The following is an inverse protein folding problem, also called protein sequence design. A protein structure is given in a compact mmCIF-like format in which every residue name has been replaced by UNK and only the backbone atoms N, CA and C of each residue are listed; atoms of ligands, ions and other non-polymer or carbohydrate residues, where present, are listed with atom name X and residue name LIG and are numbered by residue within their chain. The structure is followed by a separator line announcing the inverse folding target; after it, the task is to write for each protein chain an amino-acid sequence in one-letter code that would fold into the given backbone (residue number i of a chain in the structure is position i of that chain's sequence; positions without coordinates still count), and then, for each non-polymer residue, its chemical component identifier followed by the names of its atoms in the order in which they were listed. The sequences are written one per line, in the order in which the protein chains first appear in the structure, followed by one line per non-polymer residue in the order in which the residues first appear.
data_IF_500839288129
#
_entry.id   IF_500839288129
#
_cell.length_a   1.000
_cell.length_b   1.000
_cell.length_c   1.000
_cell.angle_alpha   90.00
_cell.angle_beta   90.00
_cell.angle_gamma   90.00
#
_symmetry.space_group_name_H-M   'P 1'
#
loop_
_entity.id
_entity.type
_entity.pdbx_description
1 polymer ?
#
# COMPACT_ATOMS: atom_id res chain seq x y z
N UNK A 1 7.87 -6.86 1.43
CA UNK A 1 8.06 -8.19 0.21
C UNK A 1 8.04 -9.17 1.75
N UNK A 2 6.84 -10.77 1.56
CA UNK A 2 7.14 -11.58 3.01
C UNK A 2 8.36 -12.66 2.90
N UNK A 3 8.77 -12.85 3.93
CA UNK A 3 10.26 -13.67 3.84
C UNK A 3 9.12 -14.82 4.30
N UNK A 4 7.97 -15.03 4.78
CA UNK A 4 7.23 -16.24 5.67
C UNK A 4 5.62 -16.03 5.19
N UNK A 5 5.31 -17.42 5.58
CA UNK A 5 3.92 -17.55 5.90
C UNK A 5 3.26 -17.98 6.92
N UNK A 6 1.83 -17.39 7.57
CA UNK A 6 1.43 -17.34 8.98
C UNK A 6 0.80 -18.60 8.68
N UNK A 7 1.29 -19.34 9.78
CA UNK A 7 -0.01 -21.19 9.58
C UNK A 7 -1.06 -20.57 10.40
N UNK A 8 -2.11 -21.62 10.11
CA UNK A 8 -3.19 -20.97 11.33
C UNK A 8 -3.32 -21.41 12.46
N UNK A 9 -3.71 -20.80 13.42
CA UNK A 9 -3.65 -21.16 14.88
C UNK A 9 -3.35 -19.84 15.87
N UNK A 10 -2.85 -20.57 16.79
CA UNK A 10 -2.18 -19.23 17.80
C UNK A 10 -0.77 -18.71 17.16
N UNK A 11 -1.12 -17.17 17.38
CA UNK A 11 -0.42 -16.16 16.47
C UNK A 11 0.42 -15.41 17.87
N UNK A 12 1.89 -15.56 17.45
CA UNK A 12 2.77 -14.40 18.34
C UNK A 12 3.24 -13.37 17.55
N UNK A 13 3.62 -12.15 18.04
CA UNK A 13 4.54 -11.26 17.80
C UNK A 13 5.51 -11.41 17.22
N UNK A 14 6.53 -12.72 17.31
CA UNK A 14 7.25 -13.26 16.77
C UNK A 14 6.94 -13.92 15.46
N UNK A 15 5.89 -14.17 15.03
CA UNK A 15 5.71 -14.53 13.68
C UNK A 15 5.11 -13.68 12.82
N UNK A 16 4.99 -12.86 13.27
CA UNK A 16 4.66 -11.28 12.20
C UNK A 16 5.30 -10.49 12.23
N UNK A 17 6.62 -10.58 13.12
CA UNK A 17 8.25 -9.92 12.82
C UNK A 17 9.10 -11.10 11.79
N UNK A 18 8.84 -12.45 11.79
CA UNK A 18 9.44 -13.25 10.26
C UNK A 18 8.80 -12.86 9.26
N UNK A 19 7.56 -13.05 9.33
CA UNK A 19 6.67 -12.24 8.30
C UNK A 19 7.33 -11.24 7.54
N UNK A 20 7.51 -10.11 7.76
CA UNK A 20 7.79 -8.62 7.65
C UNK A 20 8.91 -8.08 8.47
N UNK A 21 9.68 -8.71 8.71
CA UNK A 21 11.45 -8.05 9.04
C UNK A 21 12.15 -7.97 8.24
N UNK A 22 12.00 -7.97 6.78
CA UNK A 22 12.84 -7.60 6.20
C UNK A 22 13.45 -6.03 6.00
N UNK A 23 14.70 -5.67 5.55
CA UNK A 23 15.19 -4.33 5.93
C UNK A 23 15.82 -3.45 7.54
N UNK A 24 15.82 -2.54 7.04
CA UNK A 24 16.27 -2.15 8.31
C UNK A 24 15.52 -0.78 8.42
N UNK A 25 15.59 -0.03 9.09
CA UNK A 25 14.76 1.06 9.85
C UNK A 25 15.77 2.43 9.73
N UNK A 26 15.44 3.65 9.83
CA UNK A 26 16.80 4.72 9.87
C UNK A 26 16.90 4.86 11.97
N UNK A 27 16.34 3.86 12.59
CA UNK A 27 16.35 3.74 13.70
C UNK A 27 17.45 2.40 14.04
N UNK A 28 18.18 2.05 13.02
CA UNK A 28 18.65 0.58 12.88
C UNK A 28 18.42 -0.49 13.32
N UNK A 29 16.69 -0.45 13.69
CA UNK A 29 15.89 -1.72 14.17
C UNK A 29 15.41 -2.95 12.70
N UNK A 30 15.35 -3.87 12.80
CA UNK A 30 15.23 -4.60 11.74
C UNK A 30 13.36 -4.33 11.25
N UNK A 31 13.23 -4.53 10.24
CA UNK A 31 11.79 -4.37 9.41
C UNK A 31 11.53 -3.07 8.97
N UNK A 32 11.26 -2.88 7.17
CA UNK A 32 11.25 -1.64 6.95
C UNK A 32 10.12 -0.34 7.63
N UNK A 33 10.12 0.47 7.83
CA UNK A 33 9.15 1.36 8.46
C UNK A 33 7.76 1.56 7.64
N UNK A 34 6.80 2.04 8.30
CA UNK A 34 5.67 2.27 7.15
C UNK A 34 5.82 3.86 6.90
N UNK A 35 5.53 4.54 5.77
CA UNK A 35 5.43 5.78 5.28
C UNK A 35 3.80 6.56 4.64
N UNK A 36 3.75 7.46 5.05
CA UNK A 36 2.64 8.25 4.66
C UNK A 36 2.85 9.08 2.97
N UNK A 37 2.94 8.70 2.35
CA UNK A 37 2.38 9.53 0.89
C UNK A 37 1.27 10.18 0.37
N UNK A 38 1.30 10.89 -0.36
CA UNK A 38 0.07 11.40 -1.46
C UNK A 38 0.07 10.92 -2.48
N UNK A 39 -0.90 10.32 -2.73
CA UNK A 39 -1.27 10.04 -4.44
C UNK A 39 -2.28 10.98 -5.08
N UNK A 40 -2.50 11.40 -6.33
CA UNK A 40 -3.52 11.68 -6.96
C UNK A 40 -4.50 10.76 -7.39
N UNK A 41 -5.86 10.39 -7.24
CA UNK A 41 -6.71 9.69 -8.24
C UNK A 41 -6.25 9.15 -9.04
N UNK A 42 -5.83 9.54 -10.07
CA UNK A 42 -5.32 9.09 -11.39
C UNK A 42 -4.10 8.24 -11.28
N UNK A 43 -3.23 8.72 -9.99
CA UNK A 43 -1.97 7.60 -9.68
C UNK A 43 -2.16 6.56 -8.89
N UNK A 44 -4.09 6.37 -8.21
CA UNK A 44 -4.63 5.67 -7.32
C UNK A 44 -5.11 4.57 -8.44
N UNK A 45 -5.43 4.90 -9.57
CA UNK A 45 -6.43 4.27 -9.79
C UNK A 45 -4.98 3.58 -11.47
N UNK A 46 -3.51 4.36 -11.66
CA UNK A 46 -2.59 3.43 -12.24
C UNK A 46 -2.30 2.30 -11.44
N UNK A 47 -1.94 2.26 -10.05
CA UNK A 47 -1.40 1.37 -8.89
C UNK A 47 -2.60 0.14 -9.38
N UNK A 48 -3.57 0.16 -8.59
CA UNK A 48 -4.77 -0.40 -9.17
C UNK A 48 -4.72 -1.32 -10.74
N UNK A 49 -3.88 -0.86 -11.83
CA UNK A 49 -4.24 -1.19 -12.58
C UNK A 49 -2.78 -1.97 -12.86
N UNK A 50 -1.72 -1.47 -12.32
CA UNK A 50 -0.73 -2.17 -12.13
C UNK A 50 -1.02 -3.84 -11.94
N UNK A 51 -1.54 -3.85 -10.76
CA UNK A 51 -1.99 -4.97 -9.78
C UNK A 51 -2.97 -5.98 -11.08
N UNK A 52 -4.35 -5.12 -11.20
CA UNK A 52 -4.61 -5.76 -12.82
C UNK A 52 -3.82 -6.13 -13.42
N UNK A 53 -3.06 -6.28 -13.87
CA UNK A 53 -2.10 -6.21 -15.28
C UNK A 53 -1.03 -7.36 -15.03
N UNK A 54 -0.16 -6.91 -13.94
CA UNK A 54 0.66 -7.39 -13.77
C UNK A 54 0.78 -8.46 -12.75
N UNK A 55 0.04 -8.73 -11.95
CA UNK A 55 -0.26 -10.12 -11.10
C UNK A 55 -0.65 -11.25 -11.86
N UNK A 56 -1.41 -11.16 -13.16
CA UNK A 56 -1.74 -12.50 -13.78
C UNK A 56 -0.13 -12.82 -14.45
N UNK A 57 0.60 -12.43 -14.56
CA UNK A 57 2.20 -12.75 -15.28
C UNK A 57 2.92 -13.10 -14.11
N UNK A 58 2.92 -12.23 -13.09
CA UNK A 58 4.10 -11.73 -11.84
C UNK A 58 3.08 -12.21 -10.53
N UNK A 59 2.88 -13.05 -9.77
CA UNK A 59 1.66 -13.32 -8.67
C UNK A 59 2.53 -12.38 -7.81
N UNK A 60 3.93 -11.99 -7.97
CA UNK A 60 4.62 -11.78 -6.56
C UNK A 60 4.59 -9.98 -6.52
N UNK A 61 3.96 -9.72 -7.44
CA UNK A 61 3.96 -8.07 -7.94
C UNK A 61 2.44 -7.89 -7.42
N UNK A 62 1.46 -8.59 -6.56
CA UNK A 62 0.12 -8.70 -6.41
C UNK A 62 0.49 -7.36 -5.09
N UNK A 63 -0.63 -6.81 -5.50
CA UNK A 63 -0.86 -5.27 -4.58
C UNK A 63 -1.70 -6.13 -3.03
N UNK A 64 -1.48 -5.61 -2.11
CA UNK A 64 -2.96 -5.61 -1.19
C UNK A 64 -3.32 -4.43 -1.04
N UNK A 65 -4.54 -3.70 -1.19
CA UNK A 65 -4.93 -2.64 -0.58
C UNK A 65 -6.13 -2.81 0.14
N UNK A 66 -6.21 -1.73 0.87
CA UNK A 66 -7.08 -1.77 2.34
C UNK A 66 -7.92 -0.56 2.21
N UNK A 67 -8.82 -0.32 2.14
CA UNK A 67 -9.73 1.20 2.09
C UNK A 67 -9.79 1.23 0.51
N UNK A 68 -10.13 0.64 -0.27
CA UNK A 68 -10.26 0.48 -1.86
C UNK A 68 -10.72 -0.51 -1.89
N UNK A 69 -11.94 -0.44 -3.01
CA UNK A 69 -12.32 -1.23 -3.88
C UNK A 69 -12.33 -0.91 -5.71
N UNK A 70 -11.54 -1.93 -6.44
CA UNK A 70 -11.57 -1.77 -7.77
C UNK A 70 -12.18 -2.78 -8.61
N UNK A 71 -12.62 -2.92 -9.99
CA UNK A 71 -13.04 -3.64 -10.50
C UNK A 71 -12.43 -3.67 -12.14
N UNK A 72 -11.95 -4.62 -12.59
CA UNK A 72 -11.37 -5.11 -13.75
C UNK A 72 -11.65 -6.16 -14.62
N UNK A 73 -10.79 -6.39 -15.62
CA UNK A 73 -11.55 -6.87 -17.30
C UNK A 73 -10.72 -7.58 -17.67
N UNK A 74 -10.15 -8.81 -17.54
CA UNK A 74 -8.96 -9.76 -18.15
C UNK A 74 -9.22 -9.55 -19.53
N UNK A 75 -10.16 -9.41 -19.91
CA UNK A 75 -10.03 -9.72 -21.93
C UNK A 75 -10.13 -8.01 -22.57
N UNK A 76 -9.72 -6.98 -21.45
CA UNK A 76 -9.17 -5.75 -21.77
C UNK A 76 -7.74 -5.35 -22.26
N UNK A 77 -7.80 -4.91 -22.86
CA UNK A 77 -5.90 -4.30 -22.95
C UNK A 77 -4.79 -4.13 -21.70
N UNK A 78 -3.94 -4.80 -22.25
CA UNK A 78 -2.80 -4.33 -20.97
C UNK A 78 -2.77 -3.27 -20.69
N UNK A 79 -2.65 -3.28 -19.25
CA UNK A 79 -3.02 -1.02 -18.47
C UNK A 79 -4.08 -0.27 -18.88
N UNK A 80 -5.08 -1.16 -19.17
CA UNK A 80 -6.54 -0.19 -19.40
C UNK A 80 -7.49 -1.68 -19.01
N UNK A 81 -7.38 -2.14 -17.80
CA UNK A 81 -8.14 -3.48 -17.56
C UNK A 81 -9.12 -3.01 -16.64
N UNK A 82 -8.71 -2.44 -15.35
CA UNK A 82 -9.16 -1.40 -14.64
C UNK A 82 -10.74 -0.46 -15.26
N UNK A 83 -12.04 -0.64 -14.44
CA UNK A 83 -12.97 -0.12 -15.27
C UNK A 83 -13.71 0.85 -14.25
N UNK A 84 -13.98 0.00 -13.13
CA UNK A 84 -14.20 1.12 -11.50
C UNK A 84 -13.38 1.08 -10.48
N UNK A 85 -13.41 2.33 -9.65
CA UNK A 85 -12.73 1.92 -8.58
C UNK A 85 -13.24 3.31 -7.86
N UNK A 86 -13.43 2.59 -6.41
CA UNK A 86 -13.91 3.17 -5.38
C UNK A 86 -12.98 3.45 -3.81
N UNK A 87 -13.38 4.30 -3.33
CA UNK A 87 -12.58 4.32 -1.68
C UNK A 87 -13.74 3.75 -1.16
N UNK A 88 -13.60 3.18 0.13
CA UNK A 88 -14.44 2.27 1.14
C UNK A 88 -13.93 3.22 2.47
N UNK A 89 -15.56 4.06 2.66
CA UNK A 89 -15.84 4.76 4.00
C UNK A 89 -15.46 3.88 5.09
N UNK A 90 -14.27 3.68 5.93
CA UNK A 90 -14.35 2.38 6.61
C UNK A 90 -14.61 3.20 8.22
N UNK A 91 -15.62 3.64 8.54
CA UNK A 91 -15.80 4.03 9.98
C UNK A 91 -15.98 2.58 10.79
N UNK A 92 -14.78 2.76 12.00
CA UNK A 92 -14.44 1.64 12.68
C UNK A 92 -15.50 2.08 13.73
N UNK A 93 -17.09 1.70 13.65
CA UNK A 93 -17.73 1.53 14.49
C UNK A 93 -18.44 0.24 15.46
N UNK A 94 -17.35 -1.09 14.85
CA UNK A 94 -17.71 -2.30 15.06
C UNK A 94 -18.71 -2.78 14.69
N UNK A 95 -19.48 -2.53 13.46
CA UNK A 95 -20.17 -3.52 12.38
C UNK A 95 -19.34 -3.17 11.19
N UNK A 96 -18.84 -4.12 11.00
CA UNK A 96 -18.14 -4.06 9.62
C UNK A 96 -19.29 -4.22 8.30
N UNK A 97 -20.71 -3.24 8.34
CA UNK A 97 -20.89 -3.30 7.14
C UNK A 97 -20.63 -2.01 6.02
N UNK A 98 -20.39 -2.66 5.14
CA UNK A 98 -19.94 -1.37 3.68
C UNK A 98 -20.39 -0.25 4.01
N UNK A 99 -20.29 0.77 4.13
CA UNK A 99 -20.96 1.81 4.95
C UNK A 99 -20.85 2.81 3.73
N UNK A 100 -20.36 3.19 2.98
CA UNK A 100 -19.97 3.96 1.36
C UNK A 100 -19.04 4.13 0.87
N UNK A 101 -19.07 4.05 -0.28
CA UNK A 101 -18.25 3.78 -1.40
C UNK A 101 -18.15 5.09 -2.26
N UNK A 102 -17.08 5.74 -2.51
CA UNK A 102 -17.51 6.76 -3.17
C UNK A 102 -16.03 6.95 -4.51
N UNK A 103 -16.36 7.52 -5.61
CA UNK A 103 -15.65 7.35 -6.99
C UNK A 103 -14.38 8.08 -6.42
N UNK A 104 -13.74 7.71 -6.77
CA UNK A 104 -11.85 8.15 -7.09
C UNK A 104 -11.93 9.67 -7.76
N UNK A 105 -11.42 10.88 -7.00
CA UNK A 105 -11.37 12.02 -8.28
C UNK A 105 -10.19 11.79 -8.79
N UNK A 106 -10.14 12.15 -10.05
CA UNK A 106 -8.19 11.86 -10.43
C UNK A 106 -7.43 13.04 -10.17
N UNK A 107 -8.02 14.17 -9.80
CA UNK A 107 -7.35 15.12 -8.92
C UNK A 107 -7.08 15.27 -7.93
N UNK A 108 -8.21 15.07 -6.69
CA UNK A 108 -8.05 14.34 -5.51
C UNK A 108 -7.03 13.56 -5.13
N UNK A 109 -6.15 14.91 -3.59
CA UNK A 109 -5.18 14.16 -3.31
C UNK A 109 -5.31 13.26 -2.25
N UNK A 110 -5.15 12.17 -2.39
CA UNK A 110 -5.55 11.01 -1.54
C UNK A 110 -3.83 10.12 -0.19
N UNK A 111 -4.57 10.50 1.02
CA UNK A 111 -3.26 9.58 2.01
C UNK A 111 -3.19 8.11 1.56
N UNK A 112 -1.96 8.19 1.02
CA UNK A 112 -1.84 6.23 1.57
C UNK A 112 -0.41 6.07 2.29
N UNK A 113 -0.90 5.08 3.21
CA UNK A 113 0.21 4.51 3.85
C UNK A 113 0.95 3.43 3.50
N UNK A 114 1.94 3.19 3.22
CA UNK A 114 2.68 1.88 2.16
C UNK A 114 4.42 2.23 3.18
N UNK A 115 4.49 0.27 2.82
CA UNK A 115 6.03 0.35 3.73
C UNK A 115 7.30 1.06 2.77
N UNK A 116 7.95 1.87 3.22
CA UNK A 116 9.35 2.25 2.67
C UNK A 116 9.71 1.53 1.41
N UNK A 117 10.11 0.31 1.43
CA UNK A 117 10.63 -0.05 0.76
C UNK A 117 9.70 0.17 -1.02
N UNK A 118 8.36 -0.71 -0.28
CA UNK A 118 7.06 -0.21 -2.06
C UNK A 118 6.87 1.24 -2.32
N UNK A 119 6.77 1.82 -1.57
CA UNK A 119 7.14 3.74 -1.82
C UNK A 119 8.46 3.81 -2.71
N UNK A 120 9.34 3.20 -2.51
CA UNK A 120 10.68 3.83 -3.19
C UNK A 120 10.93 2.71 -4.54
N UNK A 121 10.01 1.82 -4.76
CA UNK A 121 9.64 1.29 -5.96
C UNK A 121 8.60 1.73 -6.84
N UNK A 122 7.88 2.47 -6.63
CA UNK A 122 6.77 3.13 -6.91
C UNK A 122 7.38 3.99 -8.49
N UNK A 123 8.55 4.58 -8.46
CA UNK A 123 9.17 5.14 -9.30
C UNK A 123 9.41 4.38 -10.52
N UNK A 124 9.78 3.26 -10.48
CA UNK A 124 10.50 1.79 -11.14
C UNK A 124 8.60 1.50 -12.05
N UNK A 125 7.85 1.75 -11.65
CA UNK A 125 6.58 1.36 -12.56
C UNK A 125 6.60 2.07 -13.85
N UNK A 126 6.40 3.52 -14.06
CA UNK A 126 6.71 4.23 -15.31
C UNK A 126 7.66 3.60 -16.43
N UNK A 127 9.05 3.19 -15.58
CA UNK A 127 9.93 2.76 -16.73
C UNK A 127 9.50 0.84 -17.15
N UNK A 128 8.73 0.41 -15.62
CA UNK A 128 8.49 -1.20 -16.30
C UNK A 128 7.10 -0.65 -17.26
N UNK A 129 6.25 -0.35 -17.66
CA UNK A 129 4.95 0.00 -18.05
C UNK A 129 5.48 0.67 -19.26
N UNK A 130 6.48 1.13 -19.80
CA UNK A 130 6.80 2.25 -20.90
C UNK A 130 6.31 3.06 -21.14
N UNK A 131 6.65 3.81 -19.46
CA UNK A 131 5.69 5.07 -19.83
C UNK A 131 4.35 5.35 -19.97
N UNK A 132 3.98 4.23 -20.17
CA UNK A 132 2.00 4.46 -19.60
C UNK A 132 1.65 4.74 -18.12
N UNK A 133 2.10 4.07 -17.61
CA UNK A 133 1.79 4.47 -15.66
C UNK A 133 3.03 5.01 -15.04
N UNK A 134 2.22 6.22 -15.09
CA UNK A 134 3.19 7.04 -13.78
C UNK A 134 2.66 6.92 -12.31
N UNK A 135 3.26 6.70 -11.43
CA UNK A 135 3.31 7.01 -9.73
C UNK A 135 4.44 7.92 -9.22
N UNK A 136 3.72 8.76 -9.15
CA UNK A 136 4.99 9.66 -8.38
C UNK A 136 4.23 10.19 -6.62
N UNK A 137 4.93 9.68 -5.50
CA UNK A 137 4.64 9.67 -4.42
C UNK A 137 4.96 11.39 -4.23
N UNK A 138 4.28 11.84 -3.45
CA UNK A 138 4.02 13.37 -3.48
C UNK A 138 3.78 13.61 -1.96
N UNK A 139 3.85 15.06 -1.00
CA UNK A 139 3.37 15.48 -0.05
C UNK A 139 2.10 15.96 -0.08
N UNK A 140 1.69 16.44 0.75
CA UNK A 140 0.49 17.18 1.11
C UNK A 140 0.15 18.27 0.65
N UNK A 141 1.05 18.80 -0.18
CA UNK A 141 0.97 20.13 -1.00
C UNK A 141 1.08 19.18 -2.53
N UNK A 142 1.12 18.18 -2.83
CA UNK A 142 1.24 17.74 -4.24
C UNK A 142 2.59 17.67 -4.81
N UNK A 143 3.55 18.29 -3.63
CA UNK A 143 5.17 18.39 -4.43
C UNK A 143 5.68 17.17 -4.48
N UNK A 144 6.27 16.48 -5.27
CA UNK A 144 6.92 15.28 -4.82
C UNK A 144 8.10 14.51 -4.28
N UNK A 145 7.74 13.75 -3.36
CA UNK A 145 8.90 12.91 -2.51
C UNK A 145 9.73 12.66 -3.08
N UNK A 146 11.17 12.81 -3.08
CA UNK A 146 12.78 12.26 -3.05
C UNK A 146 13.34 11.25 -1.73
N UNK A 147 12.86 11.82 -0.88
CA UNK A 147 13.40 11.66 0.50
C UNK A 147 11.67 11.35 1.67
N UNK A 148 12.18 9.69 1.74
CA UNK A 148 10.96 9.02 2.48
C UNK A 148 11.43 9.30 3.69
N UNK A 149 12.32 9.94 4.73
CA UNK A 149 13.06 9.49 5.81
C UNK A 149 12.02 10.74 6.66
N UNK A 150 11.51 11.95 5.81
CA UNK A 150 10.21 12.15 6.26
C UNK A 150 8.94 12.74 6.49
N UNK A 151 9.01 10.48 6.03
CA UNK A 151 7.60 10.08 5.83
C UNK A 151 7.43 9.06 6.22
N UNK A 152 8.13 8.82 7.78
CA UNK A 152 8.10 7.32 8.05
C UNK A 152 7.01 7.89 9.84
N UNK A 153 6.18 6.87 9.44
CA UNK A 153 5.61 6.87 10.33
C UNK A 153 5.31 6.75 12.08
N UNK A 154 5.93 7.85 12.58
CA UNK A 154 6.16 7.18 14.44
C UNK A 154 5.08 7.10 15.03
N UNK A 155 5.24 6.24 16.19
CA UNK A 155 4.44 6.08 17.12
C UNK A 155 4.23 7.53 18.33
N UNK A 156 3.37 7.35 19.55
CA UNK A 156 3.72 8.45 20.21
C UNK A 156 5.00 8.40 21.19
N UNK A 157 5.94 7.83 21.05
CA UNK A 157 7.12 7.65 21.83
C UNK A 157 8.45 8.28 20.82
N UNK A 158 7.98 8.23 19.67
CA UNK A 158 8.95 8.64 18.64
C UNK A 158 9.51 7.26 17.41
N UNK A 159 9.06 6.29 18.31
CA UNK A 159 9.75 4.99 17.21
C UNK A 159 8.91 4.67 15.83
N UNK A 160 9.74 4.49 15.41
CA UNK A 160 9.27 3.81 13.86
C UNK A 160 7.97 2.71 13.79
N UNK A 161 7.11 3.32 13.56
CA UNK A 161 6.07 2.25 13.07
C UNK A 161 6.60 1.08 11.81
N UNK A 162 6.89 -0.15 12.14
CA UNK A 162 7.47 -1.27 11.12
C UNK A 162 6.34 -1.93 10.59
N UNK A 163 6.86 -2.39 9.44
CA UNK A 163 5.39 -3.51 8.81
C UNK A 163 4.79 -4.62 9.99
N UNK A 164 5.58 -5.19 10.16
CA UNK A 164 5.64 -6.53 11.53
C UNK A 164 5.13 -5.52 12.78
N UNK A 165 5.35 -4.50 12.53
CA UNK A 165 4.10 -4.02 14.29
C UNK A 165 3.14 -3.60 13.77
N UNK A 166 2.68 -3.17 12.77
CA UNK A 166 1.47 -3.02 12.17
C UNK A 166 0.80 -4.15 11.83
N UNK A 167 1.38 -5.17 11.46
CA UNK A 167 0.58 -6.51 11.07
C UNK A 167 0.14 -6.94 12.46
N UNK A 168 1.04 -7.08 14.10
CA UNK A 168 1.14 -7.93 14.98
C UNK A 168 0.22 -6.95 15.70
N UNK A 169 -0.49 -5.49 15.44
CA UNK A 169 -1.58 -4.87 15.98
C UNK A 169 -2.36 -5.26 15.37
N UNK A 170 -2.57 -5.32 14.07
CA UNK A 170 -3.49 -6.11 13.55
C UNK A 170 -4.33 -7.08 13.84
N UNK A 171 -3.34 -8.39 14.35
CA UNK A 171 -3.60 -9.51 14.42
C UNK A 171 -4.23 -9.68 15.92
N UNK A 172 -3.58 -8.59 17.14
CA UNK A 172 -3.97 -8.75 18.48
C UNK A 172 -5.62 -8.09 17.81
N UNK A 173 -6.47 -7.21 17.49
CA UNK A 173 -7.55 -7.05 17.30
C UNK A 173 -8.75 -7.51 17.05
N UNK A 174 -8.26 -9.31 17.02
CA UNK A 174 -9.25 -10.14 16.47
C UNK A 174 -9.05 -11.13 17.81
#
# INVERSE_FOLDING_TARGET
VLRANLSAGDLTAAMAFDVLSMGVGEDGTSGFPLVAVYLSGKELKAAMEVDASVTPIMPAAQLYMSGAEYRFNTNRMFFNRVYAAYLEDVSFDGDCSLQNTYEIDDHALYRVVTGMYSAQMLDTVKDRSFGLLSIVPKDEHGEPVTDFSQRILRDRNGNEIKEWYALAAYLRSF
#
